data_IF_545873745016
#
_entry.id   IF_545873745016
#
_cell.length_a   1.000
_cell.length_b   1.000
_cell.length_c   1.000
_cell.angle_alpha   90.00
_cell.angle_beta   90.00
_cell.angle_gamma   90.00
#
_symmetry.space_group_name_H-M   'P 1'
#
loop_
_entity.id
_entity.type
_entity.pdbx_description
1 polymer ?
#
# COMPACT_ATOMS: atom_id res chain seq x y z
N UNK A 1 -13.91 -8.69 -10.13
CA UNK A 1 -14.82 -8.10 -8.92
C UNK A 1 -14.24 -8.95 -7.27
N UNK A 2 -14.55 -10.25 -7.20
CA UNK A 2 -14.30 -10.56 -6.15
C UNK A 2 -13.14 -10.87 -5.48
N UNK A 3 -11.95 -10.61 -5.90
CA UNK A 3 -10.65 -10.12 -5.07
C UNK A 3 -10.54 -8.67 -4.95
N UNK A 4 -11.31 -8.15 -5.73
CA UNK A 4 -11.23 -6.29 -5.61
C UNK A 4 -11.99 -6.33 -4.25
N UNK A 5 -13.17 -6.32 -3.98
CA UNK A 5 -14.11 -6.33 -2.67
C UNK A 5 -13.35 -7.32 -1.98
N UNK A 6 -12.57 -8.45 -1.80
CA UNK A 6 -12.00 -8.82 -0.63
C UNK A 6 -10.93 -8.24 -0.61
N UNK A 7 -10.00 -7.27 -0.72
CA UNK A 7 -9.06 -6.65 -0.55
C UNK A 7 -9.12 -5.31 0.01
N UNK A 8 -10.68 -4.96 -0.22
CA UNK A 8 -10.97 -3.45 -0.01
C UNK A 8 -11.52 -4.02 1.68
N UNK A 9 -12.01 -5.07 1.72
CA UNK A 9 -12.73 -5.67 3.25
C UNK A 9 -11.33 -5.71 4.35
N UNK A 10 -10.47 -6.19 3.80
CA UNK A 10 -9.47 -6.59 4.40
C UNK A 10 -8.31 -5.40 4.50
N UNK A 11 -8.76 -4.18 3.84
CA UNK A 11 -7.90 -3.47 4.15
C UNK A 11 -8.67 -2.25 4.98
N UNK A 12 -10.33 -2.42 5.10
CA UNK A 12 -11.44 -2.06 6.09
C UNK A 12 -10.81 -2.82 7.64
N UNK A 13 -10.26 -3.40 7.54
CA UNK A 13 -10.16 -4.18 9.02
C UNK A 13 -8.17 -4.24 9.36
N UNK A 14 -7.27 -4.39 8.27
CA UNK A 14 -6.13 -4.18 8.61
C UNK A 14 -5.94 -2.53 9.09
N UNK A 15 -6.45 -1.35 8.56
CA UNK A 15 -5.56 -0.23 8.79
C UNK A 15 -6.15 0.16 10.14
N UNK A 16 -7.51 -0.28 10.81
CA UNK A 16 -8.19 -0.11 12.09
C UNK A 16 -6.87 -0.48 12.84
N UNK A 17 -6.97 -2.04 12.48
CA UNK A 17 -5.67 -3.00 13.47
C UNK A 17 -4.44 -2.26 13.62
N UNK A 18 -4.05 -2.13 12.28
CA UNK A 18 -2.59 -1.53 12.74
C UNK A 18 -2.57 -0.47 13.20
N UNK A 19 -3.24 0.63 13.44
CA UNK A 19 -3.71 2.06 14.35
C UNK A 19 -3.51 1.64 15.67
N UNK A 20 -3.88 0.72 16.22
CA UNK A 20 -4.28 0.38 17.54
C UNK A 20 -2.94 -0.70 17.90
N UNK A 21 -1.92 -0.79 17.25
CA UNK A 21 -1.34 -2.16 17.54
C UNK A 21 0.15 -1.38 17.66
N UNK A 22 0.38 -0.80 18.96
CA UNK A 22 1.24 0.28 19.40
C UNK A 22 2.82 0.67 18.56
N UNK A 23 3.31 -0.64 18.34
CA UNK A 23 4.91 -0.74 17.63
C UNK A 23 4.46 -1.46 16.42
N UNK A 24 3.36 -1.54 15.39
CA UNK A 24 3.33 -2.60 14.50
C UNK A 24 3.71 -4.24 14.88
N UNK A 25 3.64 -4.83 13.89
CA UNK A 25 4.01 -6.22 13.88
C UNK A 25 4.36 -6.53 12.26
N UNK A 26 5.22 -7.33 11.95
CA UNK A 26 5.83 -7.98 11.05
C UNK A 26 4.64 -8.48 10.22
N UNK A 27 3.57 -9.43 10.82
CA UNK A 27 2.76 -10.09 9.88
C UNK A 27 1.49 -9.00 9.12
N UNK A 28 0.88 -7.99 9.72
CA UNK A 28 -0.19 -7.10 9.83
C UNK A 28 0.69 -5.74 8.70
N UNK A 29 2.15 -5.73 8.50
CA UNK A 29 2.56 -4.54 7.42
C UNK A 29 3.04 -5.80 6.19
N UNK A 30 3.42 -7.03 6.40
CA UNK A 30 4.12 -7.63 5.20
C UNK A 30 1.97 -7.79 4.92
N UNK A 31 1.02 -7.62 5.22
CA UNK A 31 -0.44 -8.30 4.97
C UNK A 31 -0.44 -6.60 3.84
N UNK A 32 -0.61 -5.96 4.64
CA UNK A 32 -1.11 -4.06 4.41
C UNK A 32 0.37 -3.69 2.99
N UNK A 33 1.43 -4.67 2.99
CA UNK A 33 2.30 -3.83 1.87
C UNK A 33 2.07 -5.02 0.92
N UNK A 34 1.24 -5.89 0.54
CA UNK A 34 0.54 -6.80 -0.77
C UNK A 34 -0.71 -6.32 -1.02
N UNK A 35 -1.76 -6.25 0.35
CA UNK A 35 -3.34 -6.05 0.32
C UNK A 35 -2.95 -4.74 -0.13
N UNK A 36 -2.58 -3.91 -0.33
CA UNK A 36 -2.91 -2.54 -0.27
C UNK A 36 -2.51 -2.07 -2.01
N UNK A 37 -1.37 -2.61 -2.58
CA UNK A 37 -1.02 -2.57 -3.78
C UNK A 37 -1.91 -3.17 -4.24
N UNK A 38 -2.54 -4.53 -4.31
CA UNK A 38 -2.63 -4.92 -5.04
C UNK A 38 -4.54 -4.51 -5.19
N UNK A 39 -5.20 -4.30 -4.14
CA UNK A 39 -6.47 -3.23 -3.82
C UNK A 39 -5.93 -2.05 -5.30
N UNK A 40 -5.26 -1.25 -5.07
CA UNK A 40 -4.68 -0.17 -5.77
C UNK A 40 -4.52 -0.41 -7.35
N UNK A 41 -3.95 -1.46 -7.58
CA UNK A 41 -3.51 -2.08 -9.20
C UNK A 41 -5.06 -2.24 -9.26
N UNK A 42 -5.71 -2.79 -9.19
CA UNK A 42 -7.00 -3.29 -10.05
C UNK A 42 -8.04 -2.00 -9.77
N UNK A 43 -7.84 -1.45 -8.54
CA UNK A 43 -9.03 0.03 -8.65
C UNK A 43 -8.46 1.08 -9.82
N UNK A 44 -6.99 1.08 -9.89
CA UNK A 44 -6.15 2.12 -11.15
C UNK A 44 -6.67 1.47 -12.15
N UNK A 45 -6.77 0.42 -12.77
CA UNK A 45 -6.85 -0.03 -14.04
C UNK A 45 -8.65 0.12 -14.21
N UNK A 46 -9.19 0.56 -13.38
CA UNK A 46 -10.68 0.91 -13.77
C UNK A 46 -10.45 2.52 -14.33
N UNK A 47 -9.05 3.52 -13.50
CA UNK A 47 -8.96 4.41 -14.20
C UNK A 47 -8.46 4.83 -15.53
N UNK A 48 -7.78 3.75 -15.52
CA UNK A 48 -7.39 3.39 -17.11
C UNK A 48 -8.78 3.49 -17.81
N UNK A 49 -9.23 2.33 -17.64
CA UNK A 49 -10.48 1.95 -18.72
C UNK A 49 -11.30 3.38 -18.70
N UNK A 50 -11.54 3.99 -17.67
CA UNK A 50 -12.09 5.17 -18.42
C UNK A 50 -11.97 6.44 -18.66
N UNK A 51 -10.26 6.61 -18.21
CA UNK A 51 -9.52 8.10 -18.63
C UNK A 51 -8.67 7.86 -19.63
N UNK A 52 -8.13 6.62 -20.03
CA UNK A 52 -7.17 6.52 -21.11
C UNK A 52 -7.31 6.45 -22.34
N UNK A 53 -7.32 6.94 -23.82
CA UNK A 53 -7.37 6.67 -24.87
C UNK A 53 -7.19 5.05 -25.18
N UNK A 54 -8.46 4.08 -26.35
CA UNK A 54 -8.07 2.61 -26.29
C UNK A 54 -6.74 2.23 -26.94
N UNK A 55 -6.18 3.29 -27.52
CA UNK A 55 -4.81 2.69 -28.22
C UNK A 55 -3.66 2.86 -27.70
N UNK A 56 -4.19 3.66 -26.02
CA UNK A 56 -2.89 3.59 -25.12
C UNK A 56 -2.96 2.76 -23.92
N UNK A 57 -3.81 1.93 -24.03
CA UNK A 57 -4.45 1.56 -22.61
C UNK A 57 -3.19 0.34 -22.16
N UNK A 58 -2.93 -0.39 -23.43
CA UNK A 58 -2.14 -1.54 -23.35
C UNK A 58 -0.84 -0.86 -22.43
N UNK A 59 0.04 -0.09 -23.21
CA UNK A 59 1.12 0.49 -22.82
C UNK A 59 0.98 1.40 -20.94
N UNK A 60 -0.37 1.64 -20.90
CA UNK A 60 -0.47 2.27 -19.73
C UNK A 60 -0.75 1.17 -18.92
N UNK A 61 -1.23 -0.10 -18.80
CA UNK A 61 -1.62 -1.19 -17.86
C UNK A 61 -0.40 -1.86 -17.69
N UNK A 62 0.35 -1.63 -18.33
CA UNK A 62 1.90 -2.25 -18.60
C UNK A 62 2.54 -1.37 -17.37
N UNK A 63 2.96 -0.08 -17.94
CA UNK A 63 3.27 0.56 -17.00
C UNK A 63 2.69 0.47 -15.40
N UNK A 64 1.46 0.25 -15.04
CA UNK A 64 1.16 0.22 -13.97
C UNK A 64 1.16 -1.11 -12.73
N UNK A 65 1.59 -2.10 -13.89
CA UNK A 65 1.95 -3.33 -13.62
C UNK A 65 3.25 -3.33 -12.96
N UNK A 66 4.51 -2.37 -13.62
CA UNK A 66 5.82 -2.22 -13.42
C UNK A 66 5.91 -1.41 -12.07
N UNK A 67 5.09 -0.34 -11.80
CA UNK A 67 4.74 0.64 -10.86
C UNK A 67 4.24 -0.49 -9.22
N UNK A 68 3.53 -1.01 -9.66
CA UNK A 68 2.54 -2.08 -8.68
C UNK A 68 3.74 -3.04 -8.25
N UNK A 69 4.43 -3.80 -9.04
CA UNK A 69 5.53 -4.25 -8.76
C UNK A 69 6.76 -3.81 -7.74
N UNK A 70 7.30 -2.40 -8.22
CA UNK A 70 8.07 -1.51 -7.51
C UNK A 70 7.75 -1.32 -5.86
N UNK A 71 6.31 -0.71 -6.02
CA UNK A 71 5.69 -0.81 -4.87
C UNK A 71 6.14 -1.99 -3.74
N UNK A 72 5.16 -3.37 -4.04
CA UNK A 72 5.21 -4.36 -3.54
C UNK A 72 6.95 -4.60 -3.28
N UNK A 73 7.98 -4.50 -4.04
CA UNK A 73 9.49 -4.66 -3.57
C UNK A 73 9.97 -3.68 -2.61
N UNK A 74 9.13 -2.07 -2.76
CA UNK A 74 9.56 -1.29 -1.95
C UNK A 74 9.53 -0.97 -0.25
N UNK A 75 7.54 -1.95 -0.53
CA UNK A 75 7.32 -2.04 1.29
C UNK A 75 7.55 -3.57 1.47
N UNK A 76 8.09 -4.35 0.99
CA UNK A 76 8.42 -5.10 1.49
C UNK A 76 9.85 -4.99 2.07
N UNK A 77 10.81 -4.38 1.38
CA UNK A 77 12.25 -3.67 1.76
C UNK A 77 11.87 -2.79 3.23
N UNK A 78 11.04 -2.16 3.20
CA UNK A 78 10.40 -1.63 4.26
C UNK A 78 9.81 -2.04 5.33
N UNK A 79 9.16 -3.50 5.26
CA UNK A 79 8.84 -4.58 6.33
C UNK A 79 9.83 -5.10 6.73
N UNK A 80 10.98 -5.69 5.77
CA UNK A 80 12.40 -6.91 6.23
C UNK A 80 13.54 -6.13 6.74
N UNK A 81 13.48 -4.40 6.13
CA UNK A 81 14.84 -4.09 6.41
C UNK A 81 14.46 -2.88 6.80
N UNK A 82 13.55 -1.98 7.23
CA UNK A 82 13.26 -0.83 7.87
C UNK A 82 12.15 -0.91 9.14
N UNK A 83 11.45 0.18 9.43
CA UNK A 83 10.37 0.22 10.44
C UNK A 83 9.52 -0.08 10.69
N UNK A 84 9.12 -0.98 9.30
CA UNK A 84 7.62 -1.44 8.73
C UNK A 84 6.63 -0.25 8.75
N UNK A 85 5.74 -0.60 7.47
CA UNK A 85 4.42 0.28 7.46
C UNK A 85 3.57 0.71 8.69
N UNK A 86 3.79 0.13 9.49
CA UNK A 86 3.05 0.86 11.17
C UNK A 86 3.93 1.51 11.55
N UNK A 87 5.06 1.48 12.11
CA UNK A 87 5.96 2.47 12.53
C UNK A 87 6.22 3.63 11.86
N UNK A 88 6.36 3.51 10.53
CA UNK A 88 6.84 4.68 9.72
C UNK A 88 5.56 5.56 9.90
N UNK A 89 4.48 5.28 9.90
CA UNK A 89 3.20 5.83 9.79
C UNK A 89 3.56 6.69 10.78
N UNK A 90 3.62 6.34 12.09
CA UNK A 90 3.08 6.57 13.16
C UNK A 90 4.20 7.70 13.49
N UNK A 91 5.38 7.16 13.20
CA UNK A 91 6.77 7.84 13.48
C UNK A 91 6.31 9.35 12.69
N UNK A 92 5.46 9.17 11.66
CA UNK A 92 5.56 10.39 10.76
C UNK A 92 4.52 11.41 11.32
N UNK A 93 3.75 10.71 11.94
CA UNK A 93 2.59 11.21 13.20
C UNK A 93 2.75 11.77 14.41
N UNK A 94 4.14 11.80 14.89
CA UNK A 94 4.74 12.20 15.90
C UNK A 94 5.42 13.86 15.82
N UNK A 95 4.63 14.41 16.72
CA UNK A 95 5.54 16.03 16.53
C UNK A 95 7.41 15.72 16.55
N UNK A 96 8.19 16.18 15.60
CA UNK A 96 9.30 16.12 15.76
C UNK A 96 9.98 16.56 17.20
N UNK A 97 11.31 15.83 17.67
CA UNK A 97 11.26 15.94 18.45
C UNK A 97 12.18 17.45 18.46
N UNK A 98 12.09 17.94 19.47
CA UNK A 98 12.90 19.66 19.88
C UNK A 98 14.56 19.27 20.49
N UNK A 99 15.65 19.77 19.26
CA UNK A 99 16.63 19.11 19.40
C UNK A 99 16.86 20.22 21.16
N UNK A 100 16.75 21.26 21.42
CA UNK A 100 16.72 21.92 22.64
C UNK A 100 15.99 21.69 23.44
N UNK A 101 14.76 21.00 23.73
CA UNK A 101 14.34 20.78 24.89
C UNK A 101 14.52 19.00 25.17
#
# INVERSE_FOLDING_TARGET
MKVYHASGVALAGLVPLATVIPGGVLPIDLALGVVMPVHSHIALNFVISDYVPKAQRLPARAGLLGVTCMTIAGLLKLNTQGEGITRTAKRLWKKPEDPFN
#
